data_IF_145191470471
#
_entry.id   IF_145191470471
#
_cell.length_a   1.000
_cell.length_b   1.000
_cell.length_c   1.000
_cell.angle_alpha   90.00
_cell.angle_beta   90.00
_cell.angle_gamma   90.00
#
_symmetry.space_group_name_H-M   'P 1'
#
loop_
_entity.id
_entity.type
_entity.pdbx_description
1 polymer ?
#
# COMPACT_ATOMS: atom_id res chain seq x y z
N UNK A 1 7.05 18.48 -0.48
CA UNK A 1 7.00 19.51 0.96
C UNK A 1 6.48 18.72 2.66
N UNK A 2 7.37 19.53 3.55
CA UNK A 2 7.36 18.72 5.09
C UNK A 2 6.16 18.61 5.57
N UNK A 3 6.19 17.67 6.65
CA UNK A 3 5.54 17.69 7.89
C UNK A 3 5.36 16.36 7.78
N UNK A 4 5.90 15.56 7.53
CA UNK A 4 6.08 13.63 8.10
C UNK A 4 7.29 13.84 9.46
N UNK A 5 7.04 14.05 10.55
CA UNK A 5 7.49 13.65 11.40
C UNK A 5 8.67 12.89 11.77
N UNK A 6 9.64 13.48 12.54
CA UNK A 6 11.25 13.10 12.55
C UNK A 6 11.20 11.57 13.23
N UNK A 7 10.36 11.64 14.54
CA UNK A 7 10.14 9.92 14.80
C UNK A 7 9.60 8.96 13.79
N UNK A 8 9.11 9.51 12.56
CA UNK A 8 8.92 8.39 11.57
C UNK A 8 9.73 8.27 10.64
N UNK A 9 10.48 9.62 10.36
CA UNK A 9 11.98 9.42 9.83
C UNK A 9 12.63 8.66 10.41
N UNK A 10 13.18 8.78 11.89
CA UNK A 10 14.05 7.71 12.78
C UNK A 10 13.38 6.14 12.89
N UNK A 11 12.25 6.10 12.76
CA UNK A 11 11.75 4.71 12.90
C UNK A 11 11.96 4.02 11.27
N UNK A 12 11.60 4.87 10.12
CA UNK A 12 12.17 4.34 9.16
C UNK A 12 13.88 3.98 8.44
N UNK A 13 14.48 4.50 9.39
CA UNK A 13 16.25 4.73 9.14
C UNK A 13 17.09 3.93 10.36
N UNK A 14 15.90 3.06 11.13
CA UNK A 14 17.00 1.92 11.46
C UNK A 14 18.48 2.23 11.97
N UNK A 15 18.84 3.37 12.38
CA UNK A 15 19.84 3.63 13.26
C UNK A 15 19.71 4.39 14.74
N UNK A 16 19.57 3.76 16.08
CA UNK A 16 19.55 4.54 17.29
C UNK A 16 18.15 4.64 18.24
N UNK A 17 17.02 4.43 17.82
CA UNK A 17 15.72 4.11 18.90
C UNK A 17 15.10 2.72 19.06
N UNK A 18 15.73 1.66 18.54
CA UNK A 18 15.04 0.36 19.51
C UNK A 18 15.50 0.43 20.82
N UNK A 19 16.71 1.15 21.21
CA UNK A 19 17.12 1.43 22.78
C UNK A 19 16.26 1.76 23.93
N UNK A 20 15.68 3.18 23.03
CA UNK A 20 14.98 4.18 23.88
C UNK A 20 13.32 3.40 23.99
N UNK A 21 13.33 2.44 23.56
CA UNK A 21 11.56 2.20 23.18
C UNK A 21 12.07 0.94 24.14
N UNK A 22 12.73 0.19 24.02
CA UNK A 22 12.99 -0.88 25.20
C UNK A 22 13.25 -0.20 26.25
N UNK A 23 13.97 0.76 26.86
CA UNK A 23 13.77 1.52 28.19
C UNK A 23 12.46 1.89 28.62
N UNK A 24 11.93 2.00 28.02
CA UNK A 24 10.63 2.82 27.95
C UNK A 24 9.72 1.87 28.62
N UNK A 25 9.85 0.96 27.45
CA UNK A 25 8.82 -0.43 27.41
C UNK A 25 9.06 -1.05 29.15
N UNK A 26 10.30 -1.12 29.01
CA UNK A 26 11.12 -2.22 30.77
C UNK A 26 10.21 -1.09 31.87
N UNK A 27 10.41 -0.07 31.52
CA UNK A 27 9.84 1.13 32.42
C UNK A 27 8.30 1.06 33.28
N UNK A 28 7.62 0.97 31.86
CA UNK A 28 6.29 1.06 31.98
C UNK A 28 5.86 -0.46 32.52
N UNK A 29 6.47 -1.55 32.57
CA UNK A 29 5.85 -2.87 32.84
C UNK A 29 6.78 -2.82 34.49
N UNK A 30 7.59 -2.55 35.00
CA UNK A 30 8.48 -2.15 36.04
C UNK A 30 7.03 -1.84 36.94
N UNK A 31 6.70 -0.72 36.66
CA UNK A 31 5.60 0.16 37.22
C UNK A 31 4.13 -0.96 37.22
N UNK A 32 3.88 -1.11 36.35
CA UNK A 32 2.98 -2.17 36.31
C UNK A 32 2.95 -3.49 37.18
N UNK A 33 4.45 -4.18 37.40
CA UNK A 33 4.18 -4.80 38.67
C UNK A 33 4.70 -4.26 40.09
N UNK A 34 5.21 -3.66 40.25
CA UNK A 34 5.33 -2.68 41.50
C UNK A 34 4.02 -2.36 41.96
N UNK A 35 2.73 -1.81 41.22
CA UNK A 35 1.36 -1.60 41.55
C UNK A 35 0.37 -2.91 41.52
N UNK A 36 1.03 -4.15 41.33
CA UNK A 36 0.04 -5.40 41.91
C UNK A 36 -0.57 -5.76 40.14
N UNK A 37 -0.61 -5.02 39.30
CA UNK A 37 -1.44 -5.63 38.20
C UNK A 37 -0.56 -6.15 37.02
N UNK A 38 0.69 -6.70 37.18
CA UNK A 38 1.04 -7.48 36.09
C UNK A 38 2.13 -8.58 37.01
N UNK A 39 2.16 -9.89 36.68
CA UNK A 39 2.98 -10.54 37.86
C UNK A 39 4.69 -10.46 37.14
N UNK A 40 5.74 -10.61 37.75
CA UNK A 40 7.12 -10.50 37.29
C UNK A 40 7.59 -10.90 36.03
N UNK A 41 7.12 -12.59 36.09
CA UNK A 41 7.22 -13.52 34.88
C UNK A 41 6.72 -12.79 33.75
N UNK A 42 5.15 -12.45 33.99
CA UNK A 42 4.57 -11.42 32.70
C UNK A 42 5.17 -10.54 31.82
N UNK A 43 5.67 -9.80 32.84
CA UNK A 43 6.36 -8.89 32.69
C UNK A 43 7.66 -8.92 31.57
N UNK A 44 8.54 -9.31 31.77
CA UNK A 44 9.54 -9.97 31.63
C UNK A 44 9.52 -10.58 29.85
N UNK A 45 8.52 -11.53 29.78
CA UNK A 45 7.79 -12.15 28.41
C UNK A 45 7.46 -11.33 27.57
N UNK A 46 6.42 -9.94 28.14
CA UNK A 46 5.62 -9.23 27.43
C UNK A 46 6.99 -8.18 26.61
N UNK A 47 8.02 -7.95 27.49
CA UNK A 47 8.94 -7.16 26.56
C UNK A 47 9.94 -8.17 25.74
N UNK A 48 10.25 -9.45 26.22
CA UNK A 48 11.10 -9.76 25.01
C UNK A 48 10.09 -9.77 23.96
N UNK A 49 8.81 -10.50 24.04
CA UNK A 49 7.95 -10.71 22.88
C UNK A 49 8.02 -9.21 21.80
N UNK A 50 7.77 -8.08 22.36
CA UNK A 50 7.82 -6.62 21.57
C UNK A 50 9.07 -6.44 21.02
N UNK A 51 10.02 -6.69 22.13
CA UNK A 51 12.00 -6.70 21.49
C UNK A 51 11.73 -7.65 20.28
N UNK A 52 11.80 -8.76 20.31
CA UNK A 52 11.69 -9.69 19.35
C UNK A 52 10.86 -9.42 18.15
N UNK A 53 9.63 -8.70 18.36
CA UNK A 53 9.09 -8.30 17.13
C UNK A 53 9.36 -7.16 16.41
N UNK A 54 10.13 -6.02 17.45
CA UNK A 54 10.88 -5.14 16.47
C UNK A 54 12.74 -5.31 15.93
N UNK A 55 12.98 -6.43 16.45
CA UNK A 55 13.92 -7.01 15.99
C UNK A 55 13.56 -7.69 14.41
N UNK A 56 12.74 -8.07 14.39
CA UNK A 56 12.28 -8.97 13.22
C UNK A 56 12.46 -10.35 13.45
N UNK A 57 12.57 -10.78 14.41
CA UNK A 57 12.49 -12.09 14.82
C UNK A 57 11.51 -13.33 15.02
N UNK A 58 9.68 -12.36 14.34
CA UNK A 58 8.59 -13.26 14.40
C UNK A 58 8.18 -12.93 12.89
N UNK A 59 8.92 -14.05 11.93
CA UNK A 59 8.24 -13.87 10.65
C UNK A 59 6.56 -14.52 10.45
N UNK A 60 6.02 -14.72 10.90
CA UNK A 60 4.70 -14.83 11.02
C UNK A 60 3.66 -13.73 11.41
N UNK A 61 4.54 -12.82 12.31
CA UNK A 61 3.51 -11.83 12.35
C UNK A 61 3.85 -10.80 10.99
N UNK A 62 5.52 -10.67 10.88
CA UNK A 62 5.53 -10.32 9.36
C UNK A 62 4.19 -10.18 8.28
N UNK A 63 4.48 -11.70 7.74
CA UNK A 63 3.29 -11.97 6.77
C UNK A 63 1.60 -11.35 6.84
N UNK A 64 1.43 -11.70 7.87
CA UNK A 64 0.05 -11.20 8.53
C UNK A 64 -0.27 -9.67 8.53
N UNK A 65 1.15 -8.83 9.18
CA UNK A 65 1.31 -7.00 9.22
C UNK A 65 0.96 -6.69 7.31
N UNK A 66 2.10 -7.18 6.95
CA UNK A 66 1.68 -7.18 5.40
C UNK A 66 0.95 -7.33 5.19
N UNK A 67 0.08 -8.30 5.17
CA UNK A 67 -1.40 -8.15 4.16
C UNK A 67 -2.33 -7.13 4.82
N UNK A 68 -2.14 -6.64 6.27
CA UNK A 68 -3.11 -5.97 6.77
C UNK A 68 -2.60 -4.57 6.51
N UNK A 69 -1.50 -3.92 6.43
CA UNK A 69 -0.89 -2.69 5.98
C UNK A 69 -1.30 -2.49 4.77
N UNK A 70 -0.87 -3.63 3.63
CA UNK A 70 -1.37 -3.51 2.00
C UNK A 70 -2.89 -3.19 2.05
N UNK A 71 -3.90 -3.79 2.56
CA UNK A 71 -5.24 -3.52 2.84
C UNK A 71 -6.10 -2.15 2.93
N UNK A 72 -4.80 -1.73 4.18
CA UNK A 72 -5.21 -0.13 5.10
C UNK A 72 -4.94 0.50 4.10
N UNK A 73 -3.79 0.41 3.58
CA UNK A 73 -3.17 1.32 2.24
C UNK A 73 -4.31 1.64 1.11
N UNK A 74 -4.73 0.57 0.85
CA UNK A 74 -5.35 0.62 -0.51
C UNK A 74 -6.88 1.03 -0.31
N UNK A 75 -7.60 1.30 0.82
CA UNK A 75 -8.76 1.88 1.53
C UNK A 75 -8.71 3.11 1.80
N UNK A 76 -7.50 3.59 2.36
CA UNK A 76 -7.05 5.04 2.31
C UNK A 76 -6.45 5.47 1.48
N UNK A 77 -6.04 5.18 0.09
CA UNK A 77 -5.96 5.51 -1.32
C UNK A 77 -7.37 5.87 -2.05
N UNK A 78 -7.64 5.07 -1.90
CA UNK A 78 -9.57 5.06 -2.22
C UNK A 78 -10.13 6.61 -1.69
N UNK A 79 -10.30 6.24 -0.28
CA UNK A 79 -10.81 8.17 0.53
C UNK A 79 -10.50 9.11 0.33
N UNK A 80 -8.89 9.03 -0.17
CA UNK A 80 -8.11 10.17 -0.60
C UNK A 80 -8.51 10.26 -2.26
N UNK A 81 -9.49 9.29 -2.88
CA UNK A 81 -9.64 10.18 -4.37
C UNK A 81 -8.47 9.84 -5.07
N UNK A 82 -7.68 9.15 -5.07
CA UNK A 82 -6.27 8.67 -5.97
C UNK A 82 -6.82 7.61 -6.53
N UNK A 83 -6.28 7.96 -7.60
CA UNK A 83 -6.70 6.87 -8.58
C UNK A 83 -5.81 5.20 -8.38
N UNK A 84 -6.58 4.49 -8.74
CA UNK A 84 -5.56 2.88 -8.46
C UNK A 84 -4.76 2.65 -9.75
N UNK A 85 -3.67 2.04 -9.66
CA UNK A 85 -3.25 1.87 -11.26
C UNK A 85 -4.17 0.81 -11.77
N UNK A 86 -4.69 -0.16 -11.09
CA UNK A 86 -5.41 -1.00 -11.60
C UNK A 86 -6.83 -0.45 -12.52
N UNK A 87 -7.03 0.79 -12.15
CA UNK A 87 -8.46 1.67 -12.34
C UNK A 87 -7.88 2.14 -13.76
N UNK A 88 -6.42 3.10 -13.77
CA UNK A 88 -5.97 3.73 -14.72
C UNK A 88 -5.75 2.63 -15.88
N UNK A 89 -5.15 1.76 -15.62
CA UNK A 89 -4.95 0.68 -16.38
C UNK A 89 -6.33 0.18 -17.39
N UNK A 90 -7.56 -0.28 -16.80
CA UNK A 90 -8.43 -0.68 -17.15
C UNK A 90 -8.97 1.01 -18.01
N UNK A 91 -8.91 1.93 -17.87
CA UNK A 91 -9.48 3.11 -18.45
C UNK A 91 -8.59 3.13 -19.82
N UNK A 92 -7.09 2.76 -19.75
CA UNK A 92 -5.86 2.72 -20.99
C UNK A 92 -6.64 1.81 -21.85
N UNK A 93 -7.13 0.54 -21.03
CA UNK A 93 -7.38 -0.78 -21.94
C UNK A 93 -8.69 -0.19 -22.92
N UNK A 94 -9.87 0.50 -22.14
CA UNK A 94 -11.02 1.27 -22.76
C UNK A 94 -10.73 1.91 -24.07
N UNK A 95 -9.94 3.25 -23.69
CA UNK A 95 -9.52 4.14 -24.87
C UNK A 95 -8.45 3.01 -25.70
N UNK A 96 -8.05 2.18 -25.77
CA UNK A 96 -7.44 1.73 -26.94
C UNK A 96 -8.30 0.97 -27.42
N UNK A 97 -9.57 0.48 -27.49
CA UNK A 97 -10.60 -0.31 -28.10
C UNK A 97 -11.40 0.55 -28.72
N UNK A 98 -11.82 1.59 -27.71
CA UNK A 98 -12.79 2.83 -28.56
C UNK A 98 -11.52 3.53 -29.63
N UNK A 99 -10.26 3.21 -29.75
CA UNK A 99 -9.47 3.83 -30.79
C UNK A 99 -9.05 3.22 -32.08
N UNK A 100 -9.52 1.76 -31.47
CA UNK A 100 -9.97 0.42 -32.64
C UNK A 100 -10.99 1.04 -33.31
N UNK A 101 -12.02 0.97 -32.55
CA UNK A 101 -13.44 1.02 -33.33
C UNK A 101 -13.27 2.38 -33.93
N UNK A 102 -12.87 3.56 -33.92
CA UNK A 102 -13.37 4.36 -34.55
C UNK A 102 -12.31 4.31 -35.81
N UNK A 103 -11.03 3.91 -35.69
CA UNK A 103 -9.85 3.23 -36.78
C UNK A 103 -10.90 2.83 -38.17
N UNK A 104 -11.67 1.37 -37.54
CA UNK A 104 -12.05 0.71 -38.52
C UNK A 104 -13.35 1.31 -38.84
N UNK A 105 -14.00 2.10 -37.81
CA UNK A 105 -15.70 3.05 -39.10
C UNK A 105 -14.77 4.06 -39.61
N UNK A 106 -13.72 4.52 -39.36
CA UNK A 106 -12.78 5.44 -40.68
C UNK A 106 -12.61 4.60 -42.20
N UNK A 107 -11.78 3.17 -42.22
CA UNK A 107 -11.62 2.52 -43.18
C UNK A 107 -12.91 2.11 -43.21
N UNK A 108 -13.61 1.56 -42.91
CA UNK A 108 -15.38 0.99 -43.34
C UNK A 108 -16.10 2.30 -44.62
N UNK A 109 -15.36 3.37 -43.76
CA UNK A 109 -16.48 4.67 -44.54
C UNK A 109 -15.71 4.92 -46.29
N UNK A 110 -13.82 4.75 -45.71
CA UNK A 110 -13.09 5.08 -47.10
C UNK A 110 -13.09 4.07 -47.94
N UNK A 111 -13.60 2.62 -47.30
CA UNK A 111 -13.58 1.76 -48.65
C UNK A 111 -15.12 1.96 -49.20
N UNK A 112 -16.85 2.45 -48.89
CA UNK A 112 -17.71 2.33 -49.77
C UNK A 112 -17.81 3.40 -50.20
N UNK A 113 -16.92 4.69 -50.22
CA UNK A 113 -16.61 6.04 -51.01
C UNK A 113 -15.85 5.33 -52.12
N UNK A 114 -14.64 4.57 -52.04
CA UNK A 114 -13.84 3.84 -53.21
C UNK A 114 -14.66 2.53 -54.13
N UNK A 115 -15.34 2.10 -53.51
CA UNK A 115 -16.55 1.30 -54.10
C UNK A 115 -17.45 1.87 -54.70
N UNK A 116 -18.31 3.81 -54.25
CA UNK A 116 -19.14 4.42 -55.19
C UNK A 116 -18.25 4.86 -55.84
N UNK A 117 -17.16 5.13 -56.76
CA UNK A 117 -16.50 5.75 -57.24
C UNK A 117 -16.52 5.08 -58.91
N UNK A 118 -16.22 3.75 -58.46
CA UNK A 118 -15.71 2.82 -59.20
C UNK A 118 -16.89 2.01 -59.99
N UNK A 119 -17.95 2.59 -59.82
CA UNK A 119 -19.70 2.23 -60.12
C UNK A 119 -20.09 3.23 -61.48
N UNK A 120 -19.22 4.14 -61.78
CA UNK A 120 -19.78 5.13 -62.62
C UNK A 120 -19.21 4.51 -64.14
N UNK A 121 -20.39 3.80 -64.42
CA UNK A 121 -19.85 3.63 -66.36
C UNK A 121 -19.29 4.86 -67.14
N UNK A 122 -18.36 4.08 -67.90
CA UNK A 122 -17.51 5.62 -68.72
C UNK A 122 -18.71 6.17 -69.91
#
# INVERSE_FOLDING_TARGET
MDASNPLQQLLVRGLGTTSLVAERLRSVTQAWVSSGRLDSSQATALVDDVLASLRGENPELEKQTERQVERNLDHLLQDLGLARQREVDELRGRIDRMEQQLRRLRSDTEANDTSRFSDIPD
#
